data_IF_400585922230
#
_entry.id   IF_400585922230
#
_cell.length_a   1.000
_cell.length_b   1.000
_cell.length_c   1.000
_cell.angle_alpha   90.00
_cell.angle_beta   90.00
_cell.angle_gamma   90.00
#
_symmetry.space_group_name_H-M   'P 1'
#
loop_
_entity.id
_entity.type
_entity.pdbx_description
1 polymer ?
#
# COMPACT_ATOMS: atom_id res chain seq x y z
N UNK A 1 6.39 -12.49 -7.23
CA UNK A 1 5.31 -11.19 -6.85
C UNK A 1 6.21 -10.95 -5.01
N UNK A 2 6.20 -9.51 -4.93
CA UNK A 2 7.09 -9.29 -3.54
C UNK A 2 5.99 -8.63 -2.97
N UNK A 3 4.55 -8.00 -2.82
CA UNK A 3 3.73 -7.27 -1.84
C UNK A 3 3.35 -8.22 -0.98
N UNK A 4 3.68 -7.99 0.48
CA UNK A 4 3.02 -8.99 1.77
C UNK A 4 1.85 -8.60 2.28
N UNK A 5 1.55 -6.90 1.94
CA UNK A 5 0.50 -6.31 2.48
C UNK A 5 -0.75 -6.15 1.61
N UNK A 6 -2.03 -6.40 2.19
CA UNK A 6 -3.36 -6.27 1.22
C UNK A 6 -3.96 -7.37 0.06
N UNK A 7 -2.89 -8.55 0.28
CA UNK A 7 -3.11 -9.86 -0.77
C UNK A 7 -3.58 -10.44 0.24
N UNK A 8 -4.97 -11.41 -0.01
CA UNK A 8 -5.48 -12.38 0.63
C UNK A 8 -4.25 -13.91 0.78
N UNK A 9 -4.38 -14.19 2.12
CA UNK A 9 -3.71 -15.48 2.01
C UNK A 9 -2.23 -14.65 3.14
N UNK A 10 -1.90 -13.60 2.86
CA UNK A 10 -0.26 -13.29 3.45
C UNK A 10 -0.92 -12.54 4.80
N UNK A 11 0.13 -12.63 5.47
CA UNK A 11 0.48 -11.98 7.19
C UNK A 11 1.40 -11.15 7.05
N UNK A 12 1.23 -9.67 7.90
CA UNK A 12 1.80 -8.55 7.96
C UNK A 12 3.23 -9.20 8.46
N UNK A 13 3.91 -10.10 9.48
CA UNK A 13 4.53 -10.61 9.33
C UNK A 13 5.34 -11.25 8.45
N UNK A 14 5.14 -12.03 7.36
CA UNK A 14 5.59 -12.45 6.66
C UNK A 14 6.86 -12.07 5.89
N UNK A 15 6.19 -10.35 5.59
CA UNK A 15 7.22 -9.53 5.22
C UNK A 15 8.71 -9.22 6.27
N UNK A 16 7.95 -9.22 7.56
CA UNK A 16 9.28 -9.09 8.56
C UNK A 16 9.78 -9.95 9.01
N UNK A 17 9.47 -11.56 8.30
CA UNK A 17 10.72 -12.78 8.86
C UNK A 17 11.73 -12.65 7.47
N UNK A 18 10.77 -12.24 6.28
CA UNK A 18 11.87 -11.93 5.38
C UNK A 18 13.04 -11.08 5.09
N UNK A 19 12.39 -9.97 5.72
CA UNK A 19 13.63 -8.66 6.38
C UNK A 19 14.61 -8.95 7.15
N UNK A 20 14.17 -9.60 8.25
CA UNK A 20 15.28 -10.80 9.27
C UNK A 20 16.21 -11.60 8.50
N UNK A 21 15.26 -12.53 7.74
CA UNK A 21 16.38 -13.64 7.67
C UNK A 21 17.51 -12.83 6.18
N UNK A 22 17.38 -11.46 5.38
CA UNK A 22 18.17 -11.18 4.73
C UNK A 22 19.28 -10.24 5.89
N UNK A 23 18.72 -9.90 6.73
CA UNK A 23 19.89 -8.93 7.33
C UNK A 23 20.43 -10.06 8.45
N UNK A 24 20.33 -11.61 8.60
CA UNK A 24 20.84 -12.64 9.22
C UNK A 24 21.73 -13.17 8.50
N UNK A 25 21.59 -13.90 7.18
CA UNK A 25 22.75 -13.87 6.14
C UNK A 25 23.77 -12.56 5.85
N UNK A 26 23.37 -11.77 5.63
CA UNK A 26 24.38 -11.27 5.35
C UNK A 26 25.24 -10.84 6.50
N UNK A 27 24.74 -10.73 8.07
CA UNK A 27 26.29 -10.64 9.02
C UNK A 27 26.39 -12.31 9.46
N UNK A 28 25.67 -13.49 8.98
CA UNK A 28 26.72 -14.58 8.95
C UNK A 28 27.84 -14.74 7.75
N UNK A 29 27.37 -14.14 6.80
CA UNK A 29 28.29 -13.89 5.03
C UNK A 29 29.46 -12.69 5.41
N UNK A 30 29.47 -11.91 6.58
CA UNK A 30 30.16 -10.64 6.90
C UNK A 30 30.47 -9.97 5.87
N UNK A 31 28.75 -9.68 4.99
CA UNK A 31 28.63 -8.71 4.05
C UNK A 31 28.13 -7.45 4.46
N UNK A 32 28.54 -6.57 4.29
CA UNK A 32 28.24 -5.67 3.87
C UNK A 32 26.77 -4.93 3.38
N UNK A 33 25.71 -4.41 4.78
CA UNK A 33 24.37 -4.14 3.71
C UNK A 33 23.71 -2.98 4.18
N UNK A 34 22.91 -2.56 2.90
CA UNK A 34 22.29 -1.19 3.13
C UNK A 34 20.66 -2.04 3.17
N UNK A 35 19.78 -0.90 3.80
CA UNK A 35 18.47 -1.42 3.69
C UNK A 35 17.76 0.43 3.61
N UNK A 36 17.16 0.23 2.83
CA UNK A 36 15.97 1.75 2.26
C UNK A 36 14.69 1.24 2.73
N UNK A 37 14.47 2.10 4.06
CA UNK A 37 13.15 2.08 3.84
C UNK A 37 12.31 3.44 3.50
N UNK A 38 11.46 3.08 2.53
CA UNK A 38 10.68 4.06 2.30
C UNK A 38 9.00 4.38 2.63
N UNK A 39 8.55 5.42 3.03
CA UNK A 39 7.01 5.08 3.23
C UNK A 39 6.61 6.27 2.55
N UNK A 40 5.39 6.61 2.51
CA UNK A 40 4.73 7.63 1.98
C UNK A 40 3.90 7.91 3.35
N UNK A 41 3.82 9.70 3.36
CA UNK A 41 3.43 10.36 4.09
C UNK A 41 1.92 10.27 3.56
N UNK A 42 0.40 10.15 4.48
CA UNK A 42 -0.68 10.48 3.96
C UNK A 42 -1.04 9.76 2.65
N UNK A 43 -0.16 8.59 2.67
CA UNK A 43 -0.46 7.68 1.47
C UNK A 43 -2.23 7.70 0.49
N UNK A 44 -3.20 7.78 1.80
CA UNK A 44 -4.50 8.10 0.97
C UNK A 44 -5.11 9.61 0.51
N UNK A 45 -4.44 10.78 1.12
CA UNK A 45 -4.12 11.88 1.49
C UNK A 45 -4.03 12.42 -0.09
N UNK A 46 -2.63 11.87 0.03
CA UNK A 46 -1.65 12.24 -1.03
C UNK A 46 -1.79 12.08 -2.55
N UNK A 47 -2.15 10.57 -2.87
CA UNK A 47 -2.81 9.98 -4.25
C UNK A 47 -3.08 11.25 -5.04
N UNK A 48 -2.65 10.75 -6.15
CA UNK A 48 -3.35 11.85 -7.36
C UNK A 48 -4.72 11.05 -7.92
N UNK A 49 -5.94 11.56 -7.77
CA UNK A 49 -6.96 10.77 -7.84
C UNK A 49 -7.35 10.45 -9.71
N UNK A 50 -6.47 11.33 -10.33
CA UNK A 50 -6.84 11.34 -12.06
C UNK A 50 -5.32 10.19 -12.05
N UNK A 51 -4.61 10.21 -11.78
CA UNK A 51 -3.64 8.87 -11.71
C UNK A 51 -4.02 7.61 -11.59
N UNK A 52 -4.76 7.63 -9.98
CA UNK A 52 -5.66 5.87 -9.63
C UNK A 52 -6.70 5.76 -10.51
N UNK A 53 -7.56 6.56 -11.11
CA UNK A 53 -7.88 6.28 -12.61
C UNK A 53 -7.46 5.92 -13.68
N UNK A 54 -6.39 6.79 -13.87
CA UNK A 54 -6.38 5.97 -14.86
C UNK A 54 -4.98 4.87 -14.82
N UNK A 55 -4.60 4.22 -13.71
CA UNK A 55 -4.33 3.16 -13.34
C UNK A 55 -5.04 1.45 -13.52
N UNK A 56 -5.94 2.33 -12.92
CA UNK A 56 -7.23 1.47 -12.89
C UNK A 56 -7.83 0.85 -14.23
N UNK A 57 -7.98 1.81 -14.86
CA UNK A 57 -8.03 1.43 -16.59
C UNK A 57 -7.24 0.82 -17.19
N UNK A 58 -5.73 0.94 -17.12
CA UNK A 58 -4.68 0.36 -17.43
C UNK A 58 -4.54 -1.37 -16.61
N UNK A 59 -5.26 -1.32 -15.59
CA UNK A 59 -4.88 -3.00 -14.87
C UNK A 59 -6.88 -3.43 -14.90
N UNK A 60 -7.31 -2.98 -16.48
CA UNK A 60 -8.59 -3.45 -17.24
C UNK A 60 -9.57 -3.69 -16.10
N UNK A 61 -9.34 -2.51 -15.06
CA UNK A 61 -11.18 -2.66 -14.00
C UNK A 61 -12.60 -2.26 -15.30
N UNK A 62 -13.33 -2.55 -15.00
CA UNK A 62 -15.00 -2.50 -15.82
C UNK A 62 -14.77 -1.17 -15.48
N UNK A 63 -15.32 0.27 -16.17
CA UNK A 63 -16.18 1.17 -16.27
C UNK A 63 -17.45 1.28 -15.51
N UNK A 64 -17.76 0.73 -14.85
CA UNK A 64 -18.97 1.07 -14.29
C UNK A 64 -18.16 0.67 -12.48
N UNK A 65 -17.17 0.26 -11.98
CA UNK A 65 -15.91 -0.40 -10.92
C UNK A 65 -15.84 0.93 -10.53
N UNK A 66 -14.59 1.41 -11.78
CA UNK A 66 -14.26 2.45 -11.58
C UNK A 66 -14.52 4.11 -11.44
N UNK A 67 -15.87 3.87 -11.89
CA UNK A 67 -16.79 5.34 -11.84
C UNK A 67 -17.60 5.02 -10.22
N UNK A 68 -17.75 3.94 -9.61
CA UNK A 68 -18.29 4.12 -8.58
C UNK A 68 -17.04 4.02 -7.31
N UNK A 69 -15.94 3.65 -7.77
CA UNK A 69 -14.42 3.76 -6.70
C UNK A 69 -14.40 5.69 -6.83
N UNK A 70 -14.50 6.23 -7.82
CA UNK A 70 -14.28 7.90 -8.31
C UNK A 70 -15.29 8.20 -7.44
N UNK A 71 -16.32 8.23 -7.17
CA UNK A 71 -17.22 8.50 -6.57
C UNK A 71 -16.93 8.84 -4.94
N UNK A 72 -16.41 7.23 -4.91
CA UNK A 72 -16.11 7.34 -3.13
C UNK A 72 -14.65 7.90 -3.46
N UNK A 73 -13.96 8.46 -3.65
CA UNK A 73 -12.75 8.75 -3.21
C UNK A 73 -12.67 10.60 -3.49
N UNK A 74 -13.43 10.97 -4.82
CA UNK A 74 -14.04 12.19 -4.48
C UNK A 74 -15.02 12.73 -3.58
N UNK A 75 -15.72 12.15 -2.96
CA UNK A 75 -17.23 12.80 -2.63
C UNK A 75 -17.31 12.41 -0.93
N UNK A 76 -16.27 11.95 -0.15
CA UNK A 76 -15.89 11.27 0.91
C UNK A 76 -15.88 12.70 1.91
N UNK A 77 -16.77 12.68 2.67
CA UNK A 77 -16.53 13.44 3.80
C UNK A 77 -16.80 12.79 5.45
N UNK A 78 -16.18 13.44 6.11
CA UNK A 78 -16.37 12.54 7.98
C UNK A 78 -16.58 13.90 8.73
N UNK A 79 -17.39 13.91 9.50
CA UNK A 79 -18.08 14.34 10.55
C UNK A 79 -17.77 13.87 11.95
N UNK A 80 -17.50 14.27 13.32
CA UNK A 80 -17.57 14.28 14.27
C UNK A 80 -18.51 14.44 15.59
N UNK A 81 -19.83 13.60 15.56
CA UNK A 81 -20.84 14.22 16.79
C UNK A 81 -20.24 14.22 17.84
N UNK A 82 -19.77 15.25 18.60
CA UNK A 82 -19.62 15.17 19.89
C UNK A 82 -21.06 15.69 20.16
N UNK A 83 -21.36 14.56 21.08
CA UNK A 83 -22.51 14.47 22.19
C UNK A 83 -21.83 14.56 23.51
N UNK A 84 -22.06 15.23 24.55
CA UNK A 84 -21.70 14.73 25.91
C UNK A 84 -22.63 13.94 26.72
#
# INVERSE_FOLDING_TARGET
EVQTAFVKDRQILDGILIANEVVDEARRSKKELMLFKVDFEKAYDSVDRGYLEAVMGRMGFPTLWRKWIHECVCTATASVLVNG
#
